data_IF_522490013382
#
_entry.id   IF_522490013382
#
_cell.length_a   1.000
_cell.length_b   1.000
_cell.length_c   1.000
_cell.angle_alpha   90.00
_cell.angle_beta   90.00
_cell.angle_gamma   90.00
#
_symmetry.space_group_name_H-M   'P 1'
#
loop_
_entity.id
_entity.type
_entity.pdbx_description
1 polymer ?
#
# COMPACT_ATOMS: atom_id res chain seq x y z
N UNK A 1 4.69 8.57 1.31
CA UNK A 1 4.89 7.25 1.79
C UNK A 1 6.71 7.52 2.13
N UNK A 2 6.65 7.02 3.48
CA UNK A 2 8.36 7.24 3.41
C UNK A 2 8.83 5.43 3.98
N UNK A 3 10.12 5.14 3.53
CA UNK A 3 10.32 4.17 3.58
C UNK A 3 11.57 3.63 4.90
N UNK A 4 11.95 3.19 5.15
CA UNK A 4 12.91 2.49 6.20
C UNK A 4 14.08 1.37 5.38
N UNK A 5 15.15 1.41 5.44
CA UNK A 5 15.14 0.01 4.81
C UNK A 5 16.93 -0.45 5.77
N UNK A 6 17.03 -1.93 6.09
CA UNK A 6 18.10 -2.14 7.09
C UNK A 6 17.60 -1.82 8.38
N UNK A 7 18.45 -2.48 9.29
CA UNK A 7 18.54 -2.76 10.35
C UNK A 7 18.69 -1.18 11.59
N UNK A 8 19.49 -0.64 10.73
CA UNK A 8 19.47 0.91 11.36
C UNK A 8 18.30 1.88 11.17
N UNK A 9 18.17 2.01 10.24
CA UNK A 9 17.25 3.00 9.74
C UNK A 9 15.87 2.31 10.38
N UNK A 10 15.16 1.66 10.44
CA UNK A 10 14.12 0.55 10.98
C UNK A 10 14.48 0.65 12.93
N UNK A 11 15.36 0.29 12.89
CA UNK A 11 15.65 0.48 14.59
C UNK A 11 15.73 1.80 15.36
N UNK A 12 15.84 2.87 14.51
CA UNK A 12 15.85 4.44 14.90
C UNK A 12 14.76 4.84 14.70
N UNK A 13 14.12 4.00 13.45
CA UNK A 13 12.59 4.81 12.93
C UNK A 13 11.47 4.25 14.23
N UNK A 14 12.16 3.35 15.27
CA UNK A 14 11.05 2.79 15.95
C UNK A 14 11.26 3.19 17.32
N UNK A 15 12.47 3.89 17.74
CA UNK A 15 13.10 4.20 18.69
C UNK A 15 12.70 5.65 18.38
N UNK A 16 12.48 6.64 17.53
CA UNK A 16 11.37 7.71 17.44
C UNK A 16 10.22 7.72 17.18
N UNK A 17 9.41 6.40 17.32
CA UNK A 17 8.09 6.66 17.22
C UNK A 17 7.65 6.83 16.18
N UNK A 18 8.10 6.61 15.43
CA UNK A 18 7.33 6.60 13.79
C UNK A 18 6.46 5.90 13.43
N UNK A 19 5.46 6.30 12.71
CA UNK A 19 4.11 5.81 12.45
C UNK A 19 4.25 4.84 11.39
N UNK A 20 5.18 3.61 11.93
CA UNK A 20 5.40 2.32 11.33
C UNK A 20 3.97 1.68 11.32
N UNK A 21 3.67 1.37 9.81
CA UNK A 21 2.25 0.22 9.70
C UNK A 21 2.89 -1.06 9.23
N UNK A 22 4.06 -1.15 9.01
CA UNK A 22 4.24 -2.54 8.17
C UNK A 22 5.95 -2.60 8.39
N UNK A 23 5.93 -3.94 9.12
CA UNK A 23 7.23 -4.61 8.70
C UNK A 23 7.85 -5.75 7.97
N UNK A 24 8.23 -5.84 6.81
CA UNK A 24 8.91 -6.72 6.12
C UNK A 24 10.45 -7.23 6.19
N UNK A 25 10.39 -8.41 6.69
CA UNK A 25 11.51 -9.28 7.02
C UNK A 25 11.87 -10.05 6.11
N UNK A 26 13.60 -10.44 5.48
CA UNK A 26 14.27 -11.52 4.94
C UNK A 26 13.37 -12.56 5.79
N UNK A 27 12.65 -14.02 4.82
CA UNK A 27 12.43 -15.38 5.80
C UNK A 27 14.23 -15.71 5.31
N UNK A 28 14.77 -16.49 6.43
CA UNK A 28 15.65 -16.76 7.33
C UNK A 28 16.65 -15.81 7.66
N UNK A 29 16.51 -14.47 7.71
CA UNK A 29 17.23 -13.66 8.33
C UNK A 29 17.15 -13.93 10.13
N UNK A 30 18.28 -13.52 10.78
CA UNK A 30 18.44 -13.86 12.19
C UNK A 30 19.58 -13.27 12.74
N UNK A 31 19.36 -12.60 13.37
CA UNK A 31 20.40 -11.74 13.90
C UNK A 31 20.02 -10.95 15.30
N UNK A 32 20.84 -11.14 16.64
CA UNK A 32 20.15 -10.26 17.67
C UNK A 32 19.49 -9.26 17.65
N UNK A 33 20.15 -8.17 16.65
CA UNK A 33 19.51 -6.82 16.48
C UNK A 33 18.01 -7.07 15.88
N UNK A 34 17.89 -8.03 15.10
CA UNK A 34 16.52 -8.09 13.96
C UNK A 34 15.98 -9.07 15.16
N UNK A 35 16.14 -9.56 16.21
CA UNK A 35 15.35 -10.09 17.13
C UNK A 35 14.70 -8.82 18.26
N UNK A 36 15.40 -8.43 18.33
CA UNK A 36 15.28 -6.81 19.48
C UNK A 36 13.91 -5.94 18.46
N UNK A 37 14.08 -5.63 17.39
CA UNK A 37 13.50 -4.84 16.52
C UNK A 37 12.02 -5.54 16.11
N UNK A 38 11.65 -6.64 15.57
CA UNK A 38 10.73 -7.43 15.52
C UNK A 38 10.14 -7.67 16.94
N UNK A 39 10.86 -8.10 18.48
CA UNK A 39 10.08 -7.55 19.23
C UNK A 39 9.55 -6.20 20.05
N UNK A 40 9.74 -5.15 19.46
CA UNK A 40 9.52 -3.80 19.55
C UNK A 40 8.60 -3.50 19.05
N UNK A 41 8.44 -3.93 17.30
CA UNK A 41 7.33 -3.84 16.56
C UNK A 41 6.66 -4.72 17.20
N UNK A 42 6.13 -5.92 17.23
CA UNK A 42 5.19 -6.82 17.74
C UNK A 42 4.67 -6.39 19.29
N UNK A 43 5.55 -5.24 20.36
CA UNK A 43 4.73 -5.47 21.68
C UNK A 43 4.05 -3.68 20.58
N UNK A 44 4.42 -3.37 19.82
CA UNK A 44 3.63 -1.91 19.25
C UNK A 44 2.47 -2.40 18.10
N UNK A 45 1.88 -3.17 18.57
CA UNK A 45 1.22 -3.88 17.23
C UNK A 45 1.21 -3.90 15.58
N UNK A 46 2.76 -3.67 15.66
CA UNK A 46 2.57 -3.39 14.01
C UNK A 46 3.23 -4.75 13.59
N UNK A 47 2.26 -4.30 12.44
CA UNK A 47 1.84 -5.74 10.93
C UNK A 47 3.37 -6.47 11.04
N UNK A 48 3.85 -7.27 11.32
CA UNK A 48 5.09 -8.10 10.88
C UNK A 48 5.08 -9.01 9.33
N UNK A 49 5.49 -8.98 8.25
CA UNK A 49 5.48 -9.74 7.69
C UNK A 49 6.85 -10.65 6.92
N UNK A 50 6.64 -12.09 6.85
CA UNK A 50 8.10 -12.61 6.35
C UNK A 50 7.98 -12.53 4.58
N UNK A 51 8.63 -12.21 4.10
CA UNK A 51 8.90 -12.11 2.69
C UNK A 51 10.68 -13.13 2.15
N UNK A 52 10.00 -13.44 1.19
CA UNK A 52 11.19 -13.79 -0.21
C UNK A 52 12.70 -12.54 0.08
N UNK A 53 13.71 -12.76 -0.38
CA UNK A 53 14.52 -11.64 -0.78
C UNK A 53 14.27 -10.98 -1.94
N UNK A 54 13.38 -11.75 -3.01
CA UNK A 54 12.99 -10.73 -3.98
C UNK A 54 11.99 -9.87 -3.80
N UNK A 55 10.98 -10.13 -2.88
CA UNK A 55 9.98 -9.92 -2.33
C UNK A 55 10.53 -8.30 -1.75
N UNK A 56 11.43 -8.36 -0.85
CA UNK A 56 12.22 -7.28 -0.21
C UNK A 56 13.20 -6.45 -1.22
N UNK A 57 13.94 -6.89 -1.98
CA UNK A 57 14.39 -6.27 -2.85
C UNK A 57 13.11 -5.51 -3.95
N UNK A 58 11.86 -6.19 -4.73
CA UNK A 58 11.40 -5.41 -5.11
C UNK A 58 10.72 -4.14 -4.56
N UNK A 59 10.68 -4.41 -3.17
CA UNK A 59 10.10 -3.24 -2.22
C UNK A 59 11.11 -2.17 -2.00
N UNK A 60 12.57 -2.31 -1.70
CA UNK A 60 13.50 -1.56 -1.45
C UNK A 60 13.52 -0.42 -2.46
N UNK A 61 13.86 0.87 -2.05
CA UNK A 61 14.04 2.04 -2.71
C UNK A 61 15.55 1.78 -3.43
N UNK A 62 16.44 1.05 -2.42
CA UNK A 62 17.80 1.34 -3.18
C UNK A 62 18.25 -0.17 -3.05
N UNK A 63 18.91 -0.70 -3.40
CA UNK A 63 19.50 -1.86 -3.75
C UNK A 63 20.79 -2.12 -3.52
N UNK A 64 21.82 -0.70 -3.64
CA UNK A 64 23.08 -1.11 -4.41
C UNK A 64 24.18 -1.19 -3.58
N UNK A 65 23.78 -1.61 -2.04
CA UNK A 65 25.01 -2.16 -0.89
C UNK A 65 24.07 -3.62 -0.38
N UNK A 66 22.95 -4.02 -1.76
CA UNK A 66 22.62 -5.53 -1.77
C UNK A 66 21.07 -5.65 -1.11
N UNK A 67 20.49 -6.11 -1.06
CA UNK A 67 19.29 -6.56 -0.22
C UNK A 67 19.18 -6.99 1.39
N UNK A 68 18.38 -5.46 1.39
CA UNK A 68 18.24 -4.84 2.99
C UNK A 68 17.55 -6.67 3.99
N UNK A 69 17.66 -6.84 4.82
CA UNK A 69 16.89 -8.04 5.26
C UNK A 69 15.69 -7.67 6.09
N UNK A 70 15.24 -5.86 6.35
CA UNK A 70 14.46 -5.69 6.80
C UNK A 70 14.28 -4.54 6.11
N UNK A 71 12.55 -4.27 5.90
CA UNK A 71 12.45 -2.78 5.91
C UNK A 71 11.18 -2.86 6.28
N UNK A 72 10.81 -1.28 6.63
CA UNK A 72 9.80 -0.38 7.32
C UNK A 72 8.84 0.39 6.38
N UNK A 73 7.33 0.38 6.43
CA UNK A 73 6.56 1.43 5.72
C UNK A 73 6.26 2.50 6.58
N UNK A 74 6.37 3.55 6.87
CA UNK A 74 5.73 4.68 7.30
C UNK A 74 4.34 5.42 6.97
N UNK A 75 3.60 5.48 7.57
CA UNK A 75 2.15 6.13 7.29
C UNK A 75 0.82 5.52 6.13
N UNK A 76 1.32 4.18 5.81
CA UNK A 76 0.62 3.36 5.06
C UNK A 76 0.83 1.92 5.18
N UNK A 77 -0.22 1.49 5.47
CA UNK A 77 -0.06 -0.36 4.96
C UNK A 77 -1.13 -0.57 3.68
N UNK A 78 0.14 -1.85 2.92
CA UNK A 78 -0.38 -2.46 1.56
C UNK A 78 -0.95 -3.25 1.30
N UNK A 79 -1.41 -3.94 2.46
CA UNK A 79 -1.98 -5.24 2.89
C UNK A 79 -3.35 -5.37 3.61
N UNK A 80 -3.48 -3.78 4.01
CA UNK A 80 -4.94 -3.70 4.46
C UNK A 80 -5.91 -4.39 3.48
N UNK A 81 -7.38 -4.78 3.81
CA UNK A 81 -8.25 -5.08 3.20
C UNK A 81 -9.21 -4.13 2.86
N UNK A 82 -10.16 -4.38 1.93
CA UNK A 82 -11.29 -3.27 1.97
C UNK A 82 -12.30 -2.51 2.99
N UNK A 83 -12.50 -3.35 3.82
CA UNK A 83 -12.81 -3.06 5.23
C UNK A 83 -12.39 -2.71 6.30
N UNK A 84 -10.92 -2.60 6.24
CA UNK A 84 -9.59 -2.12 6.95
C UNK A 84 -9.59 -0.86 6.49
N UNK A 85 -9.20 -0.47 5.43
CA UNK A 85 -9.17 0.93 4.18
C UNK A 85 -10.24 1.67 4.86
N UNK A 86 -11.38 1.11 4.65
CA UNK A 86 -12.57 2.14 5.01
C UNK A 86 -12.30 2.62 6.42
N UNK A 87 -11.99 1.71 7.31
CA UNK A 87 -12.27 1.81 9.10
C UNK A 87 -10.94 3.10 8.84
N UNK A 88 -9.98 2.50 8.35
CA UNK A 88 -8.46 4.05 8.44
C UNK A 88 -8.78 5.12 7.91
N UNK A 89 -9.90 5.25 7.20
CA UNK A 89 -10.11 6.17 6.86
C UNK A 89 -9.19 7.18 5.41
N UNK A 90 -9.11 8.91 5.32
CA UNK A 90 -8.19 9.04 4.09
C UNK A 90 -9.39 9.25 3.07
N UNK A 91 -8.23 9.32 2.38
CA UNK A 91 -8.34 9.54 0.65
C UNK A 91 -8.18 8.37 0.08
N UNK A 92 -9.84 7.78 -0.44
CA UNK A 92 -9.47 6.67 -1.35
C UNK A 92 -9.95 6.74 -2.82
N UNK A 93 -9.83 6.40 -3.69
CA UNK A 93 -9.86 6.37 -5.07
C UNK A 93 -10.77 5.46 -5.51
N UNK A 94 -11.44 5.77 -6.34
CA UNK A 94 -12.43 4.92 -6.81
C UNK A 94 -12.28 4.73 -8.72
N UNK A 95 -12.07 4.21 -8.87
CA UNK A 95 -11.56 3.46 -10.91
C UNK A 95 -13.17 2.94 -10.91
N UNK A 96 -14.16 3.68 -11.44
CA UNK A 96 -15.46 3.19 -11.89
C UNK A 96 -15.24 3.13 -13.14
N UNK A 97 -15.79 1.45 -13.75
CA UNK A 97 -16.15 1.59 -15.12
C UNK A 97 -14.46 1.85 -15.96
N UNK A 98 -13.44 1.71 -15.27
CA UNK A 98 -11.79 1.28 -16.01
C UNK A 98 -11.66 0.02 -16.62
N UNK A 99 -11.95 0.45 -18.00
CA UNK A 99 -11.70 -0.60 -18.87
C UNK A 99 -9.86 -1.27 -19.27
N UNK A 100 -9.09 -0.42 -19.40
CA UNK A 100 -8.05 -0.57 -19.78
C UNK A 100 -6.99 -1.04 -18.66
N UNK A 101 -6.67 -2.22 -18.72
CA UNK A 101 -5.27 -1.81 -17.80
C UNK A 101 -4.04 -1.08 -17.58
N UNK A 102 -4.02 -0.70 -18.85
CA UNK A 102 -1.86 0.05 -18.65
C UNK A 102 -3.08 1.29 -17.78
N UNK A 103 -4.22 1.84 -18.47
CA UNK A 103 -4.58 3.68 -17.72
C UNK A 103 -4.68 2.82 -16.15
N UNK A 104 -5.37 1.95 -15.50
CA UNK A 104 -5.90 1.40 -14.05
C UNK A 104 -4.04 1.60 -13.59
N UNK A 105 -3.17 1.54 -14.12
CA UNK A 105 -2.10 0.87 -13.58
C UNK A 105 -1.34 2.37 -13.52
N UNK A 106 -1.61 3.02 -14.73
CA UNK A 106 -0.93 4.61 -14.09
C UNK A 106 -2.10 5.77 -13.18
N UNK A 107 -3.14 4.89 -13.12
CA UNK A 107 -4.21 5.82 -12.02
C UNK A 107 -3.36 5.23 -10.74
N UNK A 108 -3.31 3.91 -10.48
CA UNK A 108 -2.43 3.23 -8.90
C UNK A 108 -1.74 4.02 -8.65
N UNK A 109 -0.41 4.30 -9.76
CA UNK A 109 0.59 4.62 -9.61
C UNK A 109 0.37 6.22 -9.37
N UNK A 110 -0.54 7.17 -9.83
CA UNK A 110 -0.93 8.40 -9.38
C UNK A 110 -1.21 8.47 -8.17
N UNK A 111 -1.97 7.80 -8.04
CA UNK A 111 -2.41 7.67 -6.26
C UNK A 111 -1.86 7.53 -5.24
N UNK A 112 -1.02 6.60 -5.27
CA UNK A 112 -0.19 6.20 -4.77
C UNK A 112 1.09 7.82 -4.42
N UNK A 113 1.42 8.59 -5.29
CA UNK A 113 2.69 9.44 -5.23
C UNK A 113 1.78 10.85 -5.05
N UNK A 114 0.15 10.65 -5.11
CA UNK A 114 -0.35 11.70 -4.92
C UNK A 114 -1.07 11.73 -3.25
N UNK A 115 -0.68 10.65 -2.51
CA UNK A 115 -0.86 10.28 -1.03
C UNK A 115 -2.57 9.84 -0.63
N UNK A 116 -3.31 9.13 -1.93
CA UNK A 116 -4.34 8.57 -1.40
C UNK A 116 -3.95 7.23 -0.86
N UNK A 117 -4.61 6.94 0.14
CA UNK A 117 -4.57 5.42 1.15
C UNK A 117 -4.79 4.69 0.42
N UNK A 118 -6.19 4.41 0.07
CA UNK A 118 -6.11 2.87 -0.95
C UNK A 118 -6.95 3.66 -2.68
N UNK A 119 -6.93 2.59 -3.05
CA UNK A 119 -7.47 2.38 -4.62
C UNK A 119 -8.46 1.22 -4.49
N UNK A 120 -9.64 1.49 -5.27
CA UNK A 120 -10.76 0.79 -5.24
C UNK A 120 -11.14 0.69 -6.88
N UNK A 121 -10.97 -0.80 -7.64
CA UNK A 121 -10.66 -0.67 -8.88
C UNK A 121 -12.07 -1.52 -9.44
N UNK A 122 -12.98 -1.04 -9.62
CA UNK A 122 -14.52 -1.38 -10.30
C UNK A 122 -14.38 -1.88 -11.87
N UNK A 123 -13.67 -3.02 -12.12
CA UNK A 123 -13.82 -3.38 -13.16
C UNK A 123 -13.72 -4.94 -13.91
N UNK A 124 -14.28 -5.49 -14.80
CA UNK A 124 -14.36 -6.99 -15.42
C UNK A 124 -13.09 -7.51 -15.60
N UNK A 125 -12.25 -7.48 -14.80
CA UNK A 125 -10.76 -7.66 -15.78
C UNK A 125 -10.30 -9.46 -15.34
N UNK A 126 -9.58 -10.34 -16.35
CA UNK A 126 -8.77 -11.19 -15.87
C UNK A 126 -7.32 -11.39 -15.52
N UNK A 127 -7.18 -12.09 -14.70
CA UNK A 127 -6.30 -12.50 -14.27
C UNK A 127 -4.61 -11.90 -14.65
N UNK A 128 -5.49 -11.61 -16.41
CA UNK A 128 -3.35 -11.61 -17.15
C UNK A 128 -3.87 -9.88 -17.06
N UNK A 129 -5.36 -9.47 -17.46
CA UNK A 129 -4.99 -8.05 -17.26
C UNK A 129 -5.19 -7.42 -15.91
N UNK A 130 -5.35 -7.88 -14.76
CA UNK A 130 -5.07 -7.34 -13.87
C UNK A 130 -3.22 -7.38 -13.82
N UNK A 131 -2.54 -8.64 -13.75
CA UNK A 131 -1.20 -8.49 -13.49
C UNK A 131 -0.45 -7.41 -14.70
N UNK A 132 -1.24 -7.15 -16.05
CA UNK A 132 -0.95 -5.89 -16.66
C UNK A 132 -1.30 -4.59 -16.29
N UNK A 133 -2.08 -4.26 -15.29
CA UNK A 133 -2.09 -3.11 -14.86
C UNK A 133 -1.47 -3.10 -13.58
N UNK A 134 -1.11 -4.06 -12.44
CA UNK A 134 0.19 -4.12 -11.98
C UNK A 134 1.24 -3.70 -11.95
N UNK A 135 1.59 -4.43 -13.57
CA UNK A 135 3.07 -4.01 -13.89
C UNK A 135 2.69 -2.65 -14.65
N UNK A 136 2.05 -1.95 -15.48
CA UNK A 136 1.99 -1.07 -15.04
C UNK A 136 1.69 -0.01 -14.17
N UNK A 137 1.61 -0.07 -13.16
CA UNK A 137 1.64 0.69 -12.16
C UNK A 137 2.98 0.82 -11.30
N UNK A 138 4.40 0.41 -12.20
CA UNK A 138 5.88 -0.10 -11.68
C UNK A 138 5.96 0.00 -10.08
N UNK A 139 5.30 -0.69 -10.05
CA UNK A 139 5.64 -1.17 -8.60
C UNK A 139 4.52 -0.47 -7.98
N UNK A 140 3.59 0.76 -7.31
CA UNK A 140 2.98 1.14 -6.58
C UNK A 140 1.97 0.55 -5.85
N UNK A 141 1.54 -0.64 -7.05
CA UNK A 141 0.44 -1.41 -5.94
C UNK A 141 1.02 -1.94 -4.85
N UNK A 142 2.39 -1.92 -4.67
CA UNK A 142 2.98 -2.59 -3.42
C UNK A 142 3.26 -1.74 -2.09
N UNK A 143 2.82 -0.81 -2.83
CA UNK A 143 2.94 0.80 -1.36
C UNK A 143 1.60 1.25 -1.32
N UNK A 144 0.64 0.67 -1.47
CA UNK A 144 -0.91 1.37 -1.49
C UNK A 144 -1.84 0.14 -1.64
N UNK A 145 -2.99 -0.51 -0.93
CA UNK A 145 -3.81 -1.22 -1.03
C UNK A 145 -4.86 -1.11 -2.58
N UNK A 146 -4.63 -1.88 -3.04
CA UNK A 146 -5.69 -2.19 -4.07
C UNK A 146 -6.34 -3.22 -4.20
N UNK A 147 -7.80 -2.84 -4.06
CA UNK A 147 -8.74 -3.71 -3.98
C UNK A 147 -9.35 -3.79 -5.34
N UNK A 148 -9.94 -4.91 -5.68
CA UNK A 148 -10.51 -5.54 -7.14
C UNK A 148 -11.79 -5.96 -6.75
N UNK A 149 -12.98 -5.22 -6.76
CA UNK A 149 -14.29 -5.60 -6.89
C UNK A 149 -15.38 -4.21 -7.07
N UNK A 150 -16.80 -4.86 -6.38
CA UNK A 150 -17.94 -3.86 -6.74
C UNK A 150 -17.64 -2.27 -6.04
N UNK A 151 -17.62 -1.37 -7.06
CA UNK A 151 -17.50 0.05 -6.82
C UNK A 151 -18.55 0.24 -5.74
N UNK A 152 -19.79 -0.19 -6.15
CA UNK A 152 -20.95 0.79 -5.68
C UNK A 152 -20.94 -0.21 -3.99
N UNK A 153 -21.00 -1.18 -3.62
CA UNK A 153 -20.78 -2.06 -2.58
C UNK A 153 -19.01 -0.77 -2.15
N UNK A 154 -18.72 -0.80 -2.35
CA UNK A 154 -17.56 0.18 -1.92
C UNK A 154 -18.09 1.51 -1.12
N UNK A 155 -19.10 2.04 -1.96
CA UNK A 155 -18.99 3.23 -2.20
C UNK A 155 -19.90 3.14 -1.19
N UNK A 156 -21.17 2.49 -0.97
CA UNK A 156 -22.47 2.57 0.23
C UNK A 156 -21.36 1.77 1.56
N UNK A 157 -20.52 1.33 1.45
CA UNK A 157 -19.78 1.50 2.82
C UNK A 157 -18.51 2.42 3.24
N UNK A 158 -18.32 2.99 2.49
CA UNK A 158 -17.86 4.30 2.93
C UNK A 158 -18.64 5.32 3.20
N UNK A 159 -19.67 5.24 2.52
CA UNK A 159 -20.62 6.79 2.96
C UNK A 159 -21.20 6.15 4.66
N UNK A 160 -21.59 4.99 4.85
CA UNK A 160 -22.22 4.22 6.35
C UNK A 160 -20.52 4.45 7.01
N UNK A 161 -19.96 4.60 6.74
CA UNK A 161 -18.52 4.88 7.69
C UNK A 161 -18.00 6.54 7.38
N UNK A 162 -19.03 7.59 6.84
CA UNK A 162 -18.91 8.93 7.19
C UNK A 162 -17.70 9.36 6.02
N UNK A 163 -17.20 8.90 4.82
CA UNK A 163 -16.80 9.06 3.72
C UNK A 163 -17.31 10.35 3.14
N UNK A 164 -17.16 11.19 2.76
CA UNK A 164 -17.66 12.61 2.03
C UNK A 164 -17.16 11.98 0.52
N UNK A 165 -18.48 11.59 -0.47
CA UNK A 165 -18.03 10.98 -1.83
C UNK A 165 -18.16 12.04 -2.81
N UNK A 166 -17.03 12.02 -3.70
CA UNK A 166 -17.00 13.51 -4.65
C UNK A 166 -16.81 12.87 -5.76
N UNK A 167 -17.95 13.12 -6.95
CA UNK A 167 -17.56 11.78 -8.32
C UNK A 167 -17.18 13.54 -9.10
N UNK A 168 -16.11 12.61 -9.76
CA UNK A 168 -15.40 13.52 -11.29
C UNK A 168 -15.97 13.27 -12.48
N UNK A 169 -16.08 14.17 -13.18
CA UNK A 169 -17.18 13.42 -14.14
C UNK A 169 -16.85 14.60 -15.17
N UNK A 170 -17.09 14.93 -16.86
CA UNK A 170 -16.78 15.87 -17.86
C UNK A 170 -18.12 16.08 -17.22
N UNK A 171 -19.03 16.14 -17.47
CA UNK A 171 -20.60 16.49 -16.74
C UNK A 171 -20.61 17.11 -15.56
N UNK A 172 -19.89 17.49 -14.89
CA UNK A 172 -19.81 18.36 -13.55
C UNK A 172 -20.35 19.19 -13.45
N UNK A 173 -20.77 20.05 -12.51
CA UNK A 173 -21.59 21.47 -12.03
C UNK A 173 -20.58 21.55 -11.54
N UNK A 174 -19.42 21.55 -10.99
CA UNK A 174 -18.71 22.40 -10.08
C UNK A 174 -17.03 22.19 -10.75
N UNK A 175 -16.41 23.22 -10.71
CA UNK A 175 -14.85 23.04 -11.54
C UNK A 175 -14.68 23.13 -10.34
N UNK A 176 -13.23 22.08 -10.34
CA UNK A 176 -12.38 21.92 -9.59
C UNK A 176 -10.89 22.99 -9.19
#
# INVERSE_FOLDING_TARGET
MMQRCGITEVSQSLEENEDIRLVLVKRGAESEQLAKILTMASDRGIRIIKGSENDIWRMSRDNSEGVPEILALVGRDPTLDLDESIEAGGLIWLLAGAAYPVNIGFCIRTAEVSGADAVIVDAELSNTERKAAKRASMKAHRFIPVHWGDGLQAVKKAKDSGFRIISVEDTGTLSL
#
